data_IF_260294177755
#
_entry.id   IF_260294177755
#
_cell.length_a   1.000
_cell.length_b   1.000
_cell.length_c   1.000
_cell.angle_alpha   90.00
_cell.angle_beta   90.00
_cell.angle_gamma   90.00
#
_symmetry.space_group_name_H-M   'P 1'
#
loop_
_entity.id
_entity.type
_entity.pdbx_description
1 polymer ?
#
# COMPACT_ATOMS: atom_id res chain seq x y z
N UNK A 1 6.38 11.31 18.16
CA UNK A 1 7.69 11.21 17.01
C UNK A 1 6.64 11.23 16.18
N UNK A 2 6.93 12.47 15.29
CA UNK A 2 6.37 12.30 14.18
C UNK A 2 7.00 11.67 12.99
N UNK A 3 5.88 10.50 12.35
CA UNK A 3 6.48 10.05 11.38
C UNK A 3 6.38 10.81 9.80
N UNK A 4 7.76 11.19 9.25
CA UNK A 4 7.42 11.77 7.97
C UNK A 4 7.08 10.45 6.95
N UNK A 5 5.94 10.90 5.97
CA UNK A 5 5.08 10.43 5.31
C UNK A 5 5.84 11.02 3.48
N UNK A 6 6.36 9.98 3.10
CA UNK A 6 6.49 10.23 2.07
C UNK A 6 5.72 9.78 0.63
N UNK A 7 4.97 11.05 0.09
CA UNK A 7 4.61 10.61 -0.58
C UNK A 7 4.74 10.80 -2.33
N UNK A 8 4.90 9.80 -3.10
CA UNK A 8 5.10 9.74 -4.55
C UNK A 8 3.44 9.45 -5.13
N UNK A 9 3.62 9.77 -6.08
CA UNK A 9 1.98 9.60 -6.70
C UNK A 9 2.33 9.40 -8.29
N UNK A 10 2.04 8.44 -8.86
CA UNK A 10 2.28 8.26 -10.18
C UNK A 10 0.61 7.56 -10.86
N UNK A 11 0.96 8.17 -12.39
CA UNK A 11 -0.92 8.16 -13.01
C UNK A 11 -0.39 6.36 -13.73
N UNK A 12 -1.70 6.00 -13.50
CA UNK A 12 -1.96 4.85 -14.84
C UNK A 12 -3.26 5.37 -15.70
N UNK A 13 -3.10 4.95 -16.81
CA UNK A 13 -4.87 4.51 -17.85
C UNK A 13 -5.55 3.09 -17.61
N UNK A 14 -4.52 2.65 -16.48
CA UNK A 14 -5.01 1.39 -16.48
C UNK A 14 -6.05 1.28 -15.30
N UNK A 15 -6.93 0.27 -15.57
CA UNK A 15 -7.94 -0.05 -14.46
C UNK A 15 -7.98 -0.02 -12.99
N UNK A 16 -8.39 0.40 -12.04
CA UNK A 16 -7.97 0.05 -10.91
C UNK A 16 -7.41 -0.79 -10.12
N UNK A 17 -7.96 -2.11 -10.76
CA UNK A 17 -7.80 -3.74 -10.30
C UNK A 17 -6.69 -3.84 -11.15
N UNK A 18 -6.63 -3.14 -12.16
CA UNK A 18 -5.21 -3.78 -12.77
C UNK A 18 -3.88 -3.06 -12.59
N UNK A 19 -4.05 -1.86 -12.32
CA UNK A 19 -3.12 -1.41 -11.63
C UNK A 19 -2.47 -1.64 -10.39
N UNK A 20 -3.63 -2.36 -9.56
CA UNK A 20 -3.13 -2.76 -8.42
C UNK A 20 -2.65 -4.33 -8.49
N UNK A 21 -2.75 -5.25 -10.12
CA UNK A 21 -2.23 -6.35 -10.11
C UNK A 21 -0.49 -6.12 -10.46
N UNK A 22 -0.41 -4.58 -11.62
CA UNK A 22 0.36 -4.50 -12.02
C UNK A 22 1.83 -3.70 -10.96
N UNK A 23 0.98 -3.42 -9.85
CA UNK A 23 2.46 -2.75 -9.04
C UNK A 23 2.40 -3.85 -7.70
N UNK A 24 1.60 -5.06 -8.15
CA UNK A 24 1.53 -6.17 -7.18
C UNK A 24 2.81 -7.01 -7.56
N UNK A 25 2.87 -7.34 -8.87
CA UNK A 25 4.03 -7.83 -9.70
C UNK A 25 4.99 -7.22 -9.63
N UNK A 26 5.23 -5.92 -10.03
CA UNK A 26 6.34 -5.01 -9.42
C UNK A 26 7.05 -4.93 -8.07
N UNK A 27 6.38 -5.17 -6.84
CA UNK A 27 6.87 -4.97 -5.48
C UNK A 27 7.54 -6.71 -5.60
N UNK A 28 6.97 -7.92 -6.46
CA UNK A 28 7.56 -9.00 -6.16
C UNK A 28 8.86 -8.80 -6.57
N UNK A 29 9.33 -8.09 -7.94
CA UNK A 29 10.33 -7.63 -8.66
C UNK A 29 11.30 -7.19 -7.87
N UNK A 30 11.37 -6.44 -6.99
CA UNK A 30 11.90 -5.56 -5.65
C UNK A 30 11.83 -6.00 -4.48
N UNK A 31 11.69 -7.77 -4.24
CA UNK A 31 11.82 -7.95 -2.95
C UNK A 31 10.93 -7.71 -2.09
N UNK A 32 9.81 -6.97 -2.45
CA UNK A 32 8.48 -6.58 -1.15
C UNK A 32 7.51 -7.50 -1.66
N UNK A 33 6.77 -8.59 -0.77
CA UNK A 33 5.85 -9.12 -0.73
C UNK A 33 4.69 -8.66 -0.36
N UNK A 34 3.70 -9.03 -0.81
CA UNK A 34 2.10 -8.27 -0.37
C UNK A 34 1.73 -9.06 0.37
N UNK A 35 1.46 -8.62 1.80
CA UNK A 35 1.22 -9.22 2.91
C UNK A 35 -0.63 -8.97 2.57
N UNK A 36 -1.31 -8.13 2.52
CA UNK A 36 -2.92 -7.83 2.48
C UNK A 36 -3.08 -6.79 1.23
N UNK A 37 -4.36 -7.01 0.50
CA UNK A 37 -4.76 -6.45 0.15
C UNK A 37 -5.76 -6.16 0.23
N UNK A 38 -6.61 -4.93 0.50
CA UNK A 38 -8.10 -4.55 1.11
C UNK A 38 -8.12 -3.92 -0.54
N UNK A 39 -10.05 -3.91 -1.02
CA UNK A 39 -10.53 -3.41 -1.24
C UNK A 39 -11.38 -2.30 -0.46
N UNK A 40 -11.36 -1.21 -0.53
CA UNK A 40 -11.85 -0.37 0.70
C UNK A 40 -13.21 -0.34 0.12
N UNK A 41 -13.84 0.30 -1.17
CA UNK A 41 -14.77 0.20 -1.55
C UNK A 41 -16.05 -1.17 -1.31
N UNK A 42 -15.49 -2.64 -1.57
CA UNK A 42 -16.15 -3.49 -0.92
C UNK A 42 -16.45 -3.79 0.29
N UNK A 43 -15.18 -3.25 1.11
CA UNK A 43 -15.46 -2.95 2.27
C UNK A 43 -16.63 -2.25 3.05
N UNK A 44 -16.54 -0.88 2.18
CA UNK A 44 -17.43 -0.07 3.05
C UNK A 44 -18.75 -0.23 2.42
N UNK A 45 -19.25 -1.21 1.39
CA UNK A 45 -20.48 -1.24 0.78
C UNK A 45 -20.73 -2.45 1.38
N UNK A 46 -19.67 -3.37 1.72
CA UNK A 46 -20.24 -4.59 2.59
C UNK A 46 -20.28 -4.17 3.72
N UNK A 47 -20.63 -3.12 4.57
CA UNK A 47 -20.84 -2.73 6.22
C UNK A 47 -21.92 -2.12 6.09
N UNK A 48 -22.71 -1.61 4.46
CA UNK A 48 -24.00 -0.85 4.66
C UNK A 48 -23.38 0.98 4.45
N UNK A 49 -22.47 1.00 4.12
CA UNK A 49 -21.77 2.48 4.29
C UNK A 49 -21.66 2.71 2.65
N UNK A 50 -22.60 3.36 1.63
CA UNK A 50 -22.19 3.67 0.57
C UNK A 50 -20.87 4.52 -0.03
N UNK A 51 -19.90 3.90 -0.76
CA UNK A 51 -18.79 4.51 -1.13
C UNK A 51 -19.11 3.73 -2.60
N UNK A 52 -18.85 4.71 -3.63
CA UNK A 52 -18.79 4.17 -5.30
C UNK A 52 -17.19 4.81 -5.69
N UNK A 53 -15.97 5.26 -5.45
CA UNK A 53 -14.99 5.51 -5.73
C UNK A 53 -13.94 4.42 -5.21
N UNK A 54 -13.50 3.56 -6.42
CA UNK A 54 -12.32 2.58 -6.31
C UNK A 54 -11.27 3.47 -5.43
N UNK A 55 -10.73 2.14 -4.60
CA UNK A 55 -9.92 2.54 -3.61
C UNK A 55 -9.27 1.02 -3.01
N UNK A 56 -7.92 0.71 -3.46
CA UNK A 56 -6.97 -0.80 -2.82
C UNK A 56 -5.93 -0.43 -2.20
N UNK A 57 -5.61 -0.74 -1.01
CA UNK A 57 -4.48 -0.68 -0.49
C UNK A 57 -3.88 -1.56 -0.43
N UNK A 58 -2.39 -2.07 -0.79
CA UNK A 58 -1.63 -3.02 -0.77
C UNK A 58 -0.58 -3.17 0.48
N UNK A 59 -0.67 -4.08 1.32
CA UNK A 59 0.26 -3.50 2.22
C UNK A 59 1.62 -4.60 2.06
N UNK A 60 2.48 -3.80 2.27
CA UNK A 60 3.84 -4.72 1.41
C UNK A 60 5.03 -4.64 2.52
N UNK A 61 5.81 -5.72 2.28
CA UNK A 61 7.01 -5.64 2.89
C UNK A 61 8.26 -6.44 2.81
N UNK A 62 8.90 -5.74 2.72
CA UNK A 62 10.88 -6.42 2.34
C UNK A 62 11.29 -6.75 3.55
N UNK A 63 10.89 -7.99 3.85
CA UNK A 63 11.24 -8.64 5.81
C UNK A 63 13.17 -8.36 5.94
N UNK A 64 13.96 -8.07 4.91
CA UNK A 64 14.95 -8.34 5.39
C UNK A 64 15.41 -6.62 5.87
N UNK A 65 14.67 -5.86 4.99
CA UNK A 65 14.96 -4.18 5.70
C UNK A 65 14.05 -3.50 6.74
N UNK A 66 12.69 -4.59 7.08
CA UNK A 66 11.97 -4.39 8.42
C UNK A 66 12.74 -4.64 9.23
N UNK A 67 13.35 -6.01 9.73
CA UNK A 67 14.22 -6.22 10.43
C UNK A 67 15.23 -5.47 11.08
N UNK A 68 15.76 -4.81 9.81
CA UNK A 68 16.97 -3.95 10.04
C UNK A 68 16.62 -2.77 10.74
N UNK A 69 15.59 -2.22 10.24
CA UNK A 69 14.96 -0.36 10.84
C UNK A 69 14.61 -1.11 12.36
N UNK A 70 14.05 -2.16 12.44
CA UNK A 70 13.39 -2.64 13.63
C UNK A 70 14.32 -2.64 14.69
N UNK A 71 15.60 -3.70 14.40
CA UNK A 71 16.96 -4.01 14.89
C UNK A 71 16.93 -2.38 16.02
N UNK A 72 17.24 -1.52 14.42
CA UNK A 72 17.31 0.16 15.33
C UNK A 72 16.41 1.14 16.00
N UNK A 73 15.15 0.80 15.74
CA UNK A 73 14.23 1.48 16.70
C UNK A 73 13.24 0.74 16.61
N UNK A 74 12.54 0.12 17.39
CA UNK A 74 10.74 -0.46 17.87
C UNK A 74 9.61 0.54 17.13
N UNK A 75 10.24 1.98 17.61
CA UNK A 75 9.28 2.78 17.23
C UNK A 75 8.24 3.03 15.52
N UNK A 76 9.50 2.80 14.91
CA UNK A 76 9.11 2.06 13.11
C UNK A 76 8.20 1.00 13.03
N UNK A 77 7.88 0.21 14.08
CA UNK A 77 7.27 -0.55 13.90
C UNK A 77 5.25 0.28 13.56
N UNK A 78 5.32 1.54 14.11
CA UNK A 78 4.11 2.22 13.58
C UNK A 78 3.92 2.49 12.54
N UNK A 79 4.97 2.73 11.50
CA UNK A 79 4.88 2.85 9.94
C UNK A 79 4.82 1.76 9.20
N UNK A 80 4.99 0.48 9.51
CA UNK A 80 5.34 -0.71 9.15
C UNK A 80 3.74 -1.15 9.42
N UNK A 81 3.37 -2.13 8.29
CA UNK A 81 3.90 -2.43 6.99
C UNK A 81 4.02 -1.30 5.68
N UNK A 82 4.50 -1.41 5.15
CA UNK A 82 4.43 -0.16 3.87
C UNK A 82 3.14 -0.10 3.46
N UNK A 83 2.64 0.79 2.61
CA UNK A 83 1.41 0.93 2.45
C UNK A 83 1.53 1.22 0.92
N UNK A 84 0.91 0.94 0.02
CA UNK A 84 0.64 1.49 -1.86
C UNK A 84 -0.77 1.59 -2.06
N UNK A 85 -1.70 2.40 -1.98
CA UNK A 85 -2.85 2.98 -2.76
C UNK A 85 -2.94 3.57 -3.56
N UNK A 86 -4.28 2.79 -4.41
CA UNK A 86 -4.08 2.51 -5.78
C UNK A 86 -5.74 3.27 -5.82
N UNK A 87 -5.93 4.62 -6.13
CA UNK A 87 -7.03 5.06 -6.55
C UNK A 87 -7.45 5.51 -7.79
N UNK A 88 -9.02 5.18 -8.48
CA UNK A 88 -8.61 5.42 -10.08
C UNK A 88 -7.63 5.04 -10.87
N UNK A 89 -6.71 6.33 -11.29
CA UNK A 89 -5.90 6.22 -11.53
C UNK A 89 -4.34 6.70 -11.66
N UNK A 90 -4.57 6.46 -10.07
CA UNK A 90 -3.58 7.40 -9.28
C UNK A 90 -3.07 6.30 -7.90
N UNK A 91 -1.38 6.07 -7.92
CA UNK A 91 -0.91 5.33 -7.36
C UNK A 91 0.16 5.95 -5.83
N UNK A 92 -0.14 6.25 -4.91
CA UNK A 92 0.72 6.34 -3.75
C UNK A 92 1.47 5.97 -2.75
N UNK A 93 2.38 5.95 -2.19
CA UNK A 93 3.04 5.09 -1.21
C UNK A 93 3.17 5.92 -0.17
N UNK A 94 4.06 5.47 1.14
CA UNK A 94 4.21 5.51 2.31
C UNK A 94 5.51 4.55 2.89
N UNK A 95 6.48 5.08 2.20
CA UNK A 95 7.39 3.94 2.21
C UNK A 95 8.54 4.83 3.60
N UNK A 96 8.50 4.38 4.28
CA UNK A 96 9.57 4.63 5.72
C UNK A 96 11.20 5.13 5.37
#
# INVERSE_FOLDING_TARGET
MSVTLQHKFWTSSKSCEETAKAVQESSLKHKFGVLTTYDLKAKMNEKGVAFDQECRVLEVCNPAQAARVLKQNMNVSLALPCRISVRNSLVSDNFV
#
